data_IF_565570945325
#
_entry.id   IF_565570945325
#
_cell.length_a   1.000
_cell.length_b   1.000
_cell.length_c   1.000
_cell.angle_alpha   90.00
_cell.angle_beta   90.00
_cell.angle_gamma   90.00
#
_symmetry.space_group_name_H-M   'P 1'
#
loop_
_entity.id
_entity.type
_entity.pdbx_description
1 polymer ?
#
# COMPACT_ATOMS: atom_id res chain seq x y z
N UNK A 1 29.89 -23.50 48.44
CA UNK A 1 30.61 -22.21 48.13
C UNK A 1 31.86 -22.78 47.88
N UNK A 2 31.77 -22.68 46.08
CA UNK A 2 32.90 -22.63 45.39
C UNK A 2 33.07 -21.36 45.44
N UNK A 3 34.45 -20.59 45.65
CA UNK A 3 35.30 -19.27 46.02
C UNK A 3 35.76 -19.61 44.18
N UNK A 4 35.04 -18.63 43.57
CA UNK A 4 35.63 -18.05 42.39
C UNK A 4 36.95 -17.16 42.91
N UNK A 5 38.10 -17.69 41.69
CA UNK A 5 39.48 -16.89 42.09
C UNK A 5 39.59 -15.55 41.82
N UNK A 6 40.07 -14.93 43.18
CA UNK A 6 40.03 -13.10 43.48
C UNK A 6 40.08 -12.22 42.30
N UNK A 7 41.26 -13.21 40.98
CA UNK A 7 41.03 -12.97 39.59
C UNK A 7 40.17 -12.26 38.73
N UNK A 8 38.75 -12.75 39.05
CA UNK A 8 37.60 -13.01 37.87
C UNK A 8 36.76 -12.07 38.39
N UNK A 9 37.02 -11.40 40.12
CA UNK A 9 36.15 -10.91 40.86
C UNK A 9 35.93 -9.28 40.43
N UNK A 10 36.73 -8.89 39.77
CA UNK A 10 36.64 -7.43 38.57
C UNK A 10 35.99 -7.42 37.11
N UNK A 11 36.00 -8.39 36.42
CA UNK A 11 36.32 -8.79 35.38
C UNK A 11 34.40 -9.31 35.08
N UNK A 12 34.08 -10.27 36.10
CA UNK A 12 32.47 -10.26 36.21
C UNK A 12 31.46 -9.35 36.78
N UNK A 13 32.19 -8.86 37.35
CA UNK A 13 31.48 -7.11 38.21
C UNK A 13 31.44 -5.95 36.78
N UNK A 14 31.99 -6.22 36.23
CA UNK A 14 32.43 -4.95 34.98
C UNK A 14 31.24 -6.06 33.92
N UNK A 15 31.08 -6.62 33.36
CA UNK A 15 30.03 -7.62 32.68
C UNK A 15 29.02 -7.61 33.29
N UNK A 16 28.76 -7.51 34.40
CA UNK A 16 27.22 -7.34 34.86
C UNK A 16 26.87 -5.59 34.64
N UNK A 17 27.79 -4.78 35.39
CA UNK A 17 27.28 -3.59 34.70
C UNK A 17 27.28 -3.40 33.22
N UNK A 18 27.83 -3.89 32.00
CA UNK A 18 28.23 -3.87 30.93
C UNK A 18 26.44 -4.27 30.50
N UNK A 19 26.21 -5.25 31.23
CA UNK A 19 24.95 -5.90 30.99
C UNK A 19 23.68 -5.47 31.08
N UNK A 20 23.40 -4.77 32.33
CA UNK A 20 22.98 -3.79 32.69
C UNK A 20 22.64 -2.94 32.10
N UNK A 21 23.61 -1.98 31.45
CA UNK A 21 23.80 -1.01 30.74
C UNK A 21 23.09 -1.14 29.64
N UNK A 22 24.10 -2.01 28.68
CA UNK A 22 23.19 -2.43 27.70
C UNK A 22 21.98 -2.88 27.53
N UNK A 23 20.97 -3.58 28.22
CA UNK A 23 19.78 -3.94 28.68
C UNK A 23 19.01 -2.96 28.81
N UNK A 24 19.92 -1.66 29.91
CA UNK A 24 18.71 -0.58 30.08
C UNK A 24 18.76 -0.02 28.27
N UNK A 25 19.74 0.57 27.78
CA UNK A 25 20.04 1.26 26.62
C UNK A 25 19.07 0.49 25.58
N UNK A 26 18.80 -1.14 25.52
CA UNK A 26 18.00 -1.60 24.50
C UNK A 26 16.09 -1.29 24.99
N UNK A 27 15.99 -1.19 26.02
CA UNK A 27 14.54 -1.41 26.90
C UNK A 27 14.22 0.26 26.80
N UNK A 28 15.32 1.57 27.93
CA UNK A 28 14.76 2.63 27.84
C UNK A 28 14.67 3.54 26.88
N UNK A 29 15.89 2.92 25.58
CA UNK A 29 15.85 3.63 24.62
C UNK A 29 14.40 3.60 23.07
N UNK A 30 13.92 2.85 23.22
CA UNK A 30 12.62 2.43 22.69
C UNK A 30 11.42 3.19 23.22
N UNK A 31 11.52 2.71 24.39
CA UNK A 31 10.29 3.18 25.52
C UNK A 31 10.31 4.86 25.24
N UNK A 32 11.41 5.69 25.47
CA UNK A 32 11.43 7.05 25.48
C UNK A 32 11.13 7.59 24.35
N UNK A 33 11.71 6.90 22.91
CA UNK A 33 11.07 7.47 21.51
C UNK A 33 9.76 6.81 21.40
N UNK A 34 9.16 5.97 22.02
CA UNK A 34 7.70 5.87 21.89
C UNK A 34 6.91 6.96 22.84
N UNK A 35 7.38 7.40 23.58
CA UNK A 35 6.97 8.43 24.11
C UNK A 35 7.25 9.46 23.67
N UNK A 36 8.32 10.10 23.20
CA UNK A 36 8.57 11.73 22.23
C UNK A 36 8.12 11.46 21.48
N UNK A 37 7.57 10.23 20.18
CA UNK A 37 7.54 10.13 18.68
C UNK A 37 5.93 10.21 18.94
N UNK A 38 5.30 9.34 20.02
CA UNK A 38 4.01 10.04 20.25
C UNK A 38 3.32 10.75 20.74
N UNK A 39 3.73 11.87 21.98
CA UNK A 39 3.65 13.16 21.69
C UNK A 39 3.65 14.08 20.67
N UNK A 40 5.07 13.85 19.98
CA UNK A 40 4.75 14.30 19.35
C UNK A 40 4.09 14.35 17.72
N UNK A 41 3.62 12.72 17.11
CA UNK A 41 2.69 12.48 16.44
C UNK A 41 1.40 12.95 16.99
N UNK A 42 0.97 12.88 18.05
CA UNK A 42 -0.47 13.48 18.60
C UNK A 42 -0.39 14.75 18.49
N UNK A 43 0.40 15.63 18.75
CA UNK A 43 0.22 17.08 19.28
C UNK A 43 0.45 18.09 18.04
N UNK A 44 1.48 17.25 17.17
CA UNK A 44 2.30 18.26 15.98
C UNK A 44 1.53 17.82 14.60
N UNK A 45 2.03 16.37 14.55
CA UNK A 45 1.65 15.28 13.09
C UNK A 45 0.50 15.44 12.76
N UNK A 46 -0.88 14.75 14.04
CA UNK A 46 -2.02 14.36 14.09
C UNK A 46 -2.69 15.26 13.91
N UNK A 47 -3.00 16.53 14.02
CA UNK A 47 -3.67 17.96 13.83
C UNK A 47 -3.65 17.97 12.18
N UNK A 48 -1.69 18.57 11.89
CA UNK A 48 -1.63 18.60 10.23
C UNK A 48 -2.44 17.59 9.47
N UNK A 49 -2.91 16.56 9.84
CA UNK A 49 -2.69 15.18 9.05
C UNK A 49 -4.45 15.09 8.67
N UNK A 50 -5.20 15.57 9.76
CA UNK A 50 -6.03 15.89 9.92
C UNK A 50 -6.85 16.87 8.81
N UNK A 51 -6.16 17.98 9.01
CA UNK A 51 -5.96 18.88 8.10
C UNK A 51 -6.27 18.59 6.44
N UNK A 52 -4.95 18.04 6.28
CA UNK A 52 -4.72 17.30 4.55
C UNK A 52 -6.12 16.65 4.79
N UNK A 53 -6.01 15.41 5.55
CA UNK A 53 -7.01 14.40 5.43
C UNK A 53 -8.52 15.03 4.93
N UNK A 54 -9.35 16.01 5.51
CA UNK A 54 -10.48 16.60 5.47
C UNK A 54 -10.06 17.47 3.99
N UNK A 55 -9.36 18.26 3.78
CA UNK A 55 -9.17 18.21 2.24
C UNK A 55 -9.30 17.91 1.49
N UNK A 56 -8.30 16.51 1.77
CA UNK A 56 -8.53 15.21 0.90
C UNK A 56 -9.87 14.92 0.11
N UNK A 57 -10.87 14.70 1.53
CA UNK A 57 -11.65 13.92 2.07
C UNK A 57 -13.20 15.10 0.62
N UNK A 58 -12.96 16.49 1.02
CA UNK A 58 -13.73 17.78 0.56
C UNK A 58 -13.55 17.44 -0.88
N UNK A 59 -12.25 17.85 -1.82
CA UNK A 59 -11.87 17.49 -2.86
C UNK A 59 -12.70 16.16 -3.75
N UNK A 60 -12.64 14.93 -2.75
CA UNK A 60 -12.76 13.31 -3.04
C UNK A 60 -14.49 13.66 -3.44
N UNK A 61 -15.55 14.02 -2.44
CA UNK A 61 -16.93 14.58 -2.26
C UNK A 61 -17.18 14.96 -3.50
N UNK A 62 -16.52 16.15 -3.59
CA UNK A 62 -16.99 17.27 -4.79
C UNK A 62 -16.80 16.53 -6.26
N UNK A 63 -15.70 15.90 -5.90
CA UNK A 63 -15.08 15.84 -7.61
C UNK A 63 -16.20 14.00 -7.67
N UNK A 64 -16.59 13.39 -6.58
CA UNK A 64 -17.53 11.97 -6.39
C UNK A 64 -18.81 12.94 -7.15
N UNK A 65 -19.39 13.44 -6.28
CA UNK A 65 -20.77 14.14 -6.88
C UNK A 65 -21.03 15.03 -7.93
N UNK A 66 -19.62 15.37 -8.62
CA UNK A 66 -20.22 15.68 -9.75
C UNK A 66 -20.27 14.71 -10.89
N UNK A 67 -19.00 13.80 -10.49
CA UNK A 67 -19.00 12.27 -11.32
C UNK A 67 -18.28 11.49 -10.85
N UNK A 68 -18.78 9.75 -10.70
CA UNK A 68 -18.26 8.84 -10.40
C UNK A 68 -17.23 8.54 -10.82
N UNK A 69 -17.72 8.39 -12.11
CA UNK A 69 -16.30 8.20 -13.24
C UNK A 69 -15.09 8.64 -13.47
N UNK A 70 -14.84 10.45 -13.09
CA UNK A 70 -14.11 11.53 -12.77
C UNK A 70 -13.60 11.24 -11.57
N UNK A 71 -13.86 10.80 -10.81
CA UNK A 71 -13.58 10.37 -9.46
C UNK A 71 -13.24 9.26 -9.13
N UNK A 72 -12.96 7.79 -9.78
CA UNK A 72 -13.00 6.52 -9.98
C UNK A 72 -11.47 7.06 -10.82
N UNK A 73 -11.26 7.53 -12.26
CA UNK A 73 -10.13 7.75 -12.88
C UNK A 73 -9.27 8.12 -12.24
N UNK A 74 -9.44 9.59 -11.49
CA UNK A 74 -8.62 9.96 -11.24
C UNK A 74 -7.88 9.55 -9.66
N UNK A 75 -8.65 8.60 -8.90
CA UNK A 75 -8.61 7.96 -7.84
C UNK A 75 -7.50 7.00 -8.50
N UNK A 76 -7.84 5.80 -9.20
CA UNK A 76 -7.21 4.71 -9.68
C UNK A 76 -5.88 5.43 -10.41
N UNK A 77 -5.65 6.70 -11.02
CA UNK A 77 -4.36 6.90 -11.61
C UNK A 77 -3.31 7.29 -10.67
N UNK A 78 -4.25 8.29 -9.24
CA UNK A 78 -2.99 8.67 -8.64
C UNK A 78 -2.78 8.23 -7.13
N UNK A 79 -3.64 7.39 -6.96
CA UNK A 79 -3.81 6.13 -5.52
C UNK A 79 -2.25 5.74 -5.65
N UNK A 80 -1.74 5.00 -6.49
CA UNK A 80 -0.19 4.05 -6.48
C UNK A 80 0.85 4.86 -6.45
N UNK A 81 0.73 6.14 -7.38
CA UNK A 81 1.96 7.40 -7.02
C UNK A 81 1.55 8.16 -5.61
N UNK A 82 0.59 8.40 -4.58
CA UNK A 82 0.16 8.38 -3.48
C UNK A 82 0.66 7.67 -2.59
N UNK A 83 0.35 6.05 -2.51
CA UNK A 83 1.53 5.14 -2.28
C UNK A 83 2.94 5.41 -1.71
N UNK A 84 3.76 5.79 -2.38
CA UNK A 84 5.25 6.25 -2.47
C UNK A 84 5.34 7.23 -1.53
N UNK A 85 4.26 8.09 -1.11
CA UNK A 85 4.35 8.85 -0.01
C UNK A 85 3.66 8.80 0.96
N UNK A 86 3.33 7.70 1.06
CA UNK A 86 2.58 7.70 2.18
C UNK A 86 0.72 8.48 2.15
N UNK A 87 0.42 8.80 1.23
CA UNK A 87 -1.01 9.90 1.49
C UNK A 87 -2.14 9.08 1.34
N UNK A 88 -1.66 7.96 0.73
CA UNK A 88 -3.18 7.01 0.93
C UNK A 88 -4.13 5.91 1.62
N UNK A 89 -3.22 6.26 3.39
CA UNK A 89 -3.82 6.11 4.43
C UNK A 89 -4.65 7.51 4.73
N UNK A 90 -4.90 8.34 3.98
CA UNK A 90 -6.07 9.82 4.29
C UNK A 90 -7.30 9.41 3.59
N UNK A 91 -7.10 8.33 2.58
CA UNK A 91 -8.29 7.83 1.96
C UNK A 91 -8.54 6.70 2.51
N UNK A 92 -7.42 5.81 2.88
CA UNK A 92 -7.98 4.67 3.79
C UNK A 92 -8.84 5.06 5.33
N UNK A 93 -8.55 6.16 5.68
CA UNK A 93 -8.96 7.09 6.98
C UNK A 93 -10.53 7.40 6.03
N UNK A 94 -11.06 8.07 5.65
CA UNK A 94 -11.97 8.35 4.86
C UNK A 94 -12.90 7.22 4.59
N UNK A 95 -12.45 6.07 3.96
CA UNK A 95 -12.88 4.76 3.72
C UNK A 95 -13.88 4.42 4.72
N UNK A 96 -12.73 3.82 6.32
CA UNK A 96 -13.05 3.76 7.19
C UNK A 96 -13.72 4.94 8.30
N UNK A 97 -14.34 5.61 7.96
CA UNK A 97 -15.05 6.54 8.22
C UNK A 97 -16.33 6.50 7.78
N UNK A 98 -16.62 6.48 6.56
CA UNK A 98 -17.73 6.35 5.67
C UNK A 98 -18.48 5.04 6.22
N UNK A 99 -17.76 3.65 6.04
CA UNK A 99 -18.24 2.81 6.38
C UNK A 99 -19.00 2.42 7.84
N UNK A 100 -17.80 3.12 9.05
CA UNK A 100 -19.02 3.49 10.05
C UNK A 100 -19.85 4.42 10.77
N UNK A 101 -20.03 5.89 9.58
CA UNK A 101 -21.16 6.43 9.50
C UNK A 101 -21.92 6.31 8.58
N UNK A 102 -22.05 5.58 7.74
CA UNK A 102 -23.17 5.92 6.19
C UNK A 102 -23.31 4.00 6.00
N UNK A 103 -22.74 3.12 6.90
CA UNK A 103 -22.82 1.78 6.45
C UNK A 103 -21.52 1.01 5.22
N UNK A 104 -21.84 2.13 4.42
CA UNK A 104 -20.64 1.75 2.95
C UNK A 104 -19.60 2.67 2.74
N UNK A 105 -18.91 2.48 1.71
CA UNK A 105 -17.73 3.85 1.29
C UNK A 105 -17.85 3.13 -0.72
N UNK A 106 -17.49 4.14 -1.04
CA UNK A 106 -16.88 4.09 -2.37
C UNK A 106 -15.73 4.40 -2.64
N UNK A 107 -14.81 5.26 -1.83
CA UNK A 107 -13.52 5.40 -1.91
C UNK A 107 -12.05 3.92 -1.86
N UNK A 108 -12.66 3.45 -1.40
CA UNK A 108 -11.90 1.75 -1.27
C UNK A 108 -12.26 0.86 -2.25
N UNK A 109 -13.96 0.88 -2.87
CA UNK A 109 -13.99 0.36 -4.36
C UNK A 109 -13.34 1.31 -5.71
N UNK A 110 -13.12 2.29 -5.57
CA UNK A 110 -12.58 3.10 -6.47
C UNK A 110 -11.01 2.77 -6.53
N UNK A 111 -10.21 2.55 -5.32
CA UNK A 111 -8.91 2.04 -5.51
C UNK A 111 -9.23 0.76 -5.69
N UNK A 112 -9.75 -0.38 -5.59
CA UNK A 112 -9.33 -1.81 -6.32
C UNK A 112 -8.74 -1.74 -7.33
N UNK A 113 -9.15 -1.45 -8.64
CA UNK A 113 -8.46 -1.65 -10.38
C UNK A 113 -6.95 -0.78 -10.15
N UNK A 114 -6.05 -0.50 -9.57
CA UNK A 114 -5.03 0.20 -9.25
C UNK A 114 -4.48 -0.86 -8.71
N UNK A 115 -5.05 -1.47 -7.78
CA UNK A 115 -4.40 -2.83 -7.03
C UNK A 115 -4.07 -3.97 -8.04
N UNK A 116 -4.96 -3.95 -8.63
CA UNK A 116 -4.96 -5.37 -10.16
C UNK A 116 -4.14 -5.16 -10.67
N UNK A 117 -3.93 -3.62 -11.35
CA UNK A 117 -3.39 -2.91 -12.55
C UNK A 117 -1.49 -3.23 -12.12
N UNK A 118 -1.07 -3.23 -10.31
CA UNK A 118 -0.13 -3.59 -10.26
C UNK A 118 0.44 -4.97 -10.06
N UNK A 119 -0.30 -5.91 -10.10
CA UNK A 119 -0.49 -6.99 -10.42
C UNK A 119 -0.12 -7.74 -11.92
N UNK A 120 -0.91 -6.86 -13.17
CA UNK A 120 -0.65 -6.99 -14.39
C UNK A 120 0.20 -6.44 -14.88
N UNK A 121 0.74 -5.20 -14.45
CA UNK A 121 2.54 -4.52 -14.66
C UNK A 121 3.65 -5.61 -14.14
N UNK A 122 3.05 -5.96 -13.50
CA UNK A 122 4.26 -6.91 -12.46
C UNK A 122 4.67 -8.31 -13.10
N UNK A 123 3.58 -9.02 -13.80
CA UNK A 123 3.65 -10.04 -14.61
C UNK A 123 3.96 -9.53 -15.79
N UNK A 124 3.53 -8.22 -16.78
CA UNK A 124 4.69 -8.32 -17.72
C UNK A 124 6.25 -8.22 -17.61
N UNK A 125 6.44 -7.46 -16.32
CA UNK A 125 8.10 -7.40 -16.00
C UNK A 125 8.67 -8.82 -16.10
N UNK A 126 7.47 -9.84 -15.25
CA UNK A 126 8.03 -11.34 -15.16
C UNK A 126 8.33 -12.05 -16.57
N UNK A 127 7.39 -11.92 -17.54
CA UNK A 127 7.51 -12.30 -18.42
C UNK A 127 8.63 -12.38 -19.58
N UNK A 128 9.44 -10.77 -19.06
CA UNK A 128 10.69 -9.96 -20.38
C UNK A 128 11.80 -10.39 -19.25
N UNK A 129 11.70 -10.92 -17.80
CA UNK A 129 12.94 -10.83 -16.81
C UNK A 129 13.67 -12.45 -17.66
N UNK A 130 14.86 -12.42 -17.94
CA UNK A 130 15.37 -13.52 -17.70
C UNK A 130 16.22 -14.45 -16.76
N UNK A 131 16.38 -13.20 -15.21
CA UNK A 131 17.16 -13.75 -14.11
C UNK A 131 16.11 -14.34 -13.36
N UNK A 132 16.29 -15.44 -13.06
CA UNK A 132 15.87 -16.79 -12.34
C UNK A 132 15.51 -16.12 -10.70
N UNK A 133 16.47 -15.83 -10.59
CA UNK A 133 15.82 -15.43 -8.54
C UNK A 133 15.25 -14.02 -8.64
N UNK A 134 14.96 -12.96 -9.69
CA UNK A 134 14.22 -11.46 -9.74
C UNK A 134 13.25 -12.54 -10.45
N UNK A 135 12.78 -13.49 -11.33
CA UNK A 135 11.45 -14.07 -11.18
C UNK A 135 10.68 -14.75 -10.53
N UNK A 136 11.34 -15.04 -9.58
CA UNK A 136 10.87 -15.82 -8.07
C UNK A 136 10.58 -14.51 -7.32
N UNK A 137 10.90 -13.34 -7.12
CA UNK A 137 10.61 -12.16 -6.69
C UNK A 137 9.35 -11.70 -7.26
N UNK A 138 9.23 -11.14 -8.54
CA UNK A 138 8.10 -11.02 -9.21
C UNK A 138 6.94 -11.67 -8.97
N UNK A 139 6.82 -13.02 -8.99
CA UNK A 139 5.94 -14.16 -8.60
C UNK A 139 5.34 -13.85 -7.85
N UNK A 140 6.16 -14.02 -6.32
CA UNK A 140 6.03 -13.56 -4.90
C UNK A 140 5.00 -12.50 -4.78
N UNK A 141 5.56 -11.28 -5.17
CA UNK A 141 5.12 -9.69 -5.46
C UNK A 141 4.00 -9.81 -6.15
N UNK A 142 3.55 -9.91 -7.29
CA UNK A 142 2.35 -10.40 -7.87
C UNK A 142 1.00 -10.72 -7.08
N UNK A 143 1.84 -12.56 -6.37
CA UNK A 143 0.83 -12.90 -5.49
C UNK A 143 0.23 -12.29 -4.12
N UNK A 144 1.26 -11.40 -3.55
CA UNK A 144 0.92 -10.40 -2.71
C UNK A 144 0.13 -9.00 -3.04
N UNK A 145 0.32 -8.70 -3.92
CA UNK A 145 -0.66 -7.72 -5.15
C UNK A 145 -2.10 -8.38 -4.77
N UNK A 146 -2.53 -9.60 -5.54
CA UNK A 146 -3.42 -9.92 -5.83
C UNK A 146 -4.23 -9.72 -4.42
N UNK A 147 -3.43 -10.18 -3.24
CA UNK A 147 -4.12 -9.76 -1.96
C UNK A 147 -4.39 -8.57 -1.25
N UNK A 148 -4.43 -7.96 -2.17
CA UNK A 148 -4.04 -6.50 -1.27
C UNK A 148 -2.85 -5.84 -1.09
N UNK A 149 -1.72 -6.16 -0.91
CA UNK A 149 -0.17 -5.60 -0.35
C UNK A 149 0.40 -5.70 -1.67
N UNK A 150 0.68 -4.22 -2.08
CA UNK A 150 1.59 -3.80 -3.34
C UNK A 150 2.57 -3.73 -3.42
N UNK A 151 3.35 -3.43 -1.66
CA UNK A 151 4.56 -2.44 -1.65
C UNK A 151 5.04 -3.54 -2.09
N UNK A 152 5.37 -4.64 -1.93
CA UNK A 152 6.57 -5.45 -2.98
C UNK A 152 6.43 -5.34 -3.91
N UNK A 153 5.33 -5.20 -4.94
CA UNK A 153 5.40 -5.60 -6.62
C UNK A 153 6.17 -4.00 -6.66
N UNK A 154 5.12 -3.11 -5.96
CA UNK A 154 5.86 -1.64 -6.61
C UNK A 154 7.12 -1.00 -6.28
N UNK A 155 7.32 -1.63 -5.54
CA UNK A 155 8.91 -0.77 -4.65
C UNK A 155 10.10 -1.90 -5.12
N UNK A 156 10.17 -3.40 -5.33
CA UNK A 156 10.33 -4.57 -6.04
C UNK A 156 10.65 -4.37 -7.44
N UNK A 157 9.57 -4.12 -7.89
CA UNK A 157 9.33 -4.74 -9.38
C UNK A 157 8.79 -3.25 -10.15
N UNK A 158 7.92 -2.50 -10.33
CA UNK A 158 7.02 -1.92 -11.08
C UNK A 158 8.13 -0.41 -10.80
N UNK A 159 8.20 0.40 -10.00
CA UNK A 159 9.01 1.51 -9.68
C UNK A 159 10.14 1.38 -9.85
N UNK A 160 11.31 0.64 -9.56
CA UNK A 160 12.41 0.95 -10.02
C UNK A 160 12.59 0.62 -11.95
N UNK A 161 11.97 0.72 -12.19
CA UNK A 161 11.51 -0.09 -13.93
C UNK A 161 11.07 1.58 -14.50
N UNK A 162 9.87 2.32 -13.76
CA UNK A 162 9.69 3.82 -13.89
C UNK A 162 8.56 3.24 -15.06
N UNK A 163 8.78 3.04 -16.34
CA UNK A 163 7.33 1.94 -17.45
C UNK A 163 6.50 1.37 -17.01
N UNK A 164 6.83 0.03 -16.04
CA UNK A 164 5.84 -0.25 -15.67
C UNK A 164 4.95 0.46 -14.68
N UNK A 165 5.62 1.11 -14.14
CA UNK A 165 4.50 2.34 -12.96
C UNK A 165 3.92 3.20 -13.55
N UNK A 166 3.81 3.75 -14.45
CA UNK A 166 3.33 4.33 -15.85
C UNK A 166 2.23 3.78 -16.15
N UNK A 167 2.18 2.50 -16.31
CA UNK A 167 1.44 1.59 -16.96
C UNK A 167 -0.13 1.04 -15.95
N UNK A 168 1.27 0.98 -14.79
CA UNK A 168 -0.34 1.04 -13.34
C UNK A 168 -1.23 2.01 -13.08
N UNK A 169 -0.53 3.40 -13.58
CA UNK A 169 -1.08 5.15 -13.53
C UNK A 169 -2.52 4.83 -14.48
N UNK A 170 -2.01 4.44 -15.67
CA UNK A 170 -3.34 4.11 -16.59
C UNK A 170 -3.96 3.36 -16.55
N UNK A 171 -3.60 1.96 -16.57
CA UNK A 171 -4.49 0.65 -16.15
C UNK A 171 -5.25 0.80 -15.17
N UNK A 172 -5.02 1.49 -13.87
CA UNK A 172 -5.28 1.91 -12.24
C UNK A 172 -6.68 3.00 -12.95
N UNK A 173 -6.29 4.13 -13.63
CA UNK A 173 -7.14 5.44 -14.25
C UNK A 173 -8.48 4.89 -15.49
N UNK A 174 -8.22 3.89 -15.94
CA UNK A 174 -9.13 3.24 -16.59
C UNK A 174 -9.94 2.29 -15.68
N UNK A 175 -9.33 1.17 -15.21
CA UNK A 175 -10.06 0.59 -14.35
C UNK A 175 -11.21 1.12 -13.03
N UNK A 176 -10.33 2.61 -12.60
CA UNK A 176 -11.06 3.04 -11.66
C UNK A 176 -12.11 4.22 -12.31
N UNK A 177 -12.09 4.95 -13.22
CA UNK A 177 -13.54 5.02 -14.62
C UNK A 177 -14.55 3.78 -14.32
N UNK A 178 -14.16 2.34 -14.53
CA UNK A 178 -15.16 1.43 -14.69
C UNK A 178 -15.71 1.30 -13.43
N UNK A 179 -15.36 1.44 -12.40
CA UNK A 179 -15.53 1.08 -10.99
C UNK A 179 -16.15 2.33 -10.53
N UNK A 180 -15.94 3.38 -10.97
CA UNK A 180 -16.84 4.50 -11.00
C UNK A 180 -18.20 4.60 -11.40
N UNK A 181 -18.09 3.99 -13.00
CA UNK A 181 -19.69 3.71 -13.38
C UNK A 181 -20.40 2.94 -12.91
N UNK A 182 -19.39 1.69 -12.03
CA UNK A 182 -20.37 0.26 -11.53
C UNK A 182 -21.58 0.93 -10.40
N UNK A 183 -20.72 2.02 -9.75
CA UNK A 183 -21.19 2.50 -8.46
C UNK A 183 -21.52 1.47 -7.58
N UNK A 184 -20.59 0.22 -7.30
CA UNK A 184 -20.07 -0.30 -6.13
C UNK A 184 -19.09 0.05 -4.79
N UNK A 185 -19.77 -0.55 -3.77
CA UNK A 185 -19.08 -0.02 -2.40
C UNK A 185 -18.94 -0.97 -1.76
N UNK A 186 -17.99 -1.00 -0.65
CA UNK A 186 -17.55 -1.75 0.43
C UNK A 186 -18.63 -1.37 1.68
N UNK A 187 -18.61 -2.57 2.01
CA UNK A 187 -19.84 -2.50 3.17
C UNK A 187 -18.78 -2.95 4.45
N UNK A 188 -17.96 -3.85 3.99
CA UNK A 188 -16.53 -3.58 5.48
C UNK A 188 -15.50 -2.93 5.22
N UNK A 189 -15.02 -2.70 6.23
CA UNK A 189 -13.47 -2.54 5.65
C UNK A 189 -12.46 -3.54 5.48
N UNK A 190 -12.07 -3.24 4.06
CA UNK A 190 -10.95 -4.50 3.49
C UNK A 190 -10.21 -3.48 2.35
N UNK A 191 -8.73 -3.94 2.23
CA UNK A 191 -8.12 -3.84 1.19
C UNK A 191 -8.62 -4.52 0.02
N UNK A 192 -8.97 -3.79 -1.30
CA UNK A 192 -9.09 -4.25 -2.45
C UNK A 192 -7.96 -5.60 -2.31
N UNK A 193 -8.82 -6.45 -2.93
CA UNK A 193 -8.41 -8.05 -2.94
C UNK A 193 -8.75 -8.73 -3.88
N UNK A 194 -8.33 -10.10 -4.55
CA UNK A 194 -9.28 -11.56 -4.58
C UNK A 194 -10.17 -12.23 -3.07
N UNK A 195 -9.09 -11.96 -1.99
CA UNK A 195 -9.75 -12.32 -1.02
C UNK A 195 -10.86 -11.23 -0.03
N UNK A 196 -10.79 -10.10 -0.41
CA UNK A 196 -11.75 -9.21 0.30
C UNK A 196 -13.05 -9.15 -1.34
N UNK A 197 -12.88 -9.48 -2.28
CA UNK A 197 -14.20 -9.02 -3.18
C UNK A 197 -15.64 -9.58 -2.94
N UNK A 198 -15.98 -10.42 -1.71
CA UNK A 198 -17.14 -10.35 -1.37
C UNK A 198 -17.83 -9.27 -0.45
N UNK A 199 -16.82 -8.36 0.00
CA UNK A 199 -16.78 -6.79 0.28
C UNK A 199 -17.49 -5.74 -0.47
N UNK A 200 -17.66 -6.12 -1.70
CA UNK A 200 -18.01 -5.23 -1.95
C UNK A 200 -19.06 -5.48 -3.06
N UNK A 201 -19.51 -6.91 -2.53
CA UNK A 201 -21.21 -7.11 -3.22
C UNK A 201 -22.47 -6.51 -2.98
N UNK A 202 -22.85 -6.10 -4.08
CA UNK A 202 -24.07 -5.44 -3.76
C UNK A 202 -23.99 -4.72 -5.35
N UNK A 203 -24.83 -3.72 -5.91
CA UNK A 203 -25.18 -3.46 -7.20
C UNK A 203 -23.71 -2.89 -7.79
N UNK A 204 -23.68 -3.31 -9.34
CA UNK A 204 -22.83 -3.27 -9.86
C UNK A 204 -21.59 -3.62 -9.65
N UNK A 205 -21.78 -5.28 -8.38
CA UNK A 205 -20.56 -5.84 -8.25
C UNK A 205 -19.72 -6.45 -9.43
N UNK A 206 -20.10 -7.12 -10.83
CA UNK A 206 -19.70 -7.80 -12.04
C UNK A 206 -19.04 -6.88 -12.33
N UNK A 207 -19.25 -5.50 -12.89
CA UNK A 207 -19.02 -4.52 -13.51
C UNK A 207 -17.62 -3.91 -12.60
N UNK A 208 -17.61 -4.09 -11.17
CA UNK A 208 -16.44 -3.77 -10.35
C UNK A 208 -15.71 -4.89 -10.50
N UNK A 209 -15.57 -5.88 -10.58
CA UNK A 209 -15.35 -7.29 -10.67
C UNK A 209 -14.23 -7.17 -12.22
N UNK A 210 -15.31 -6.76 -13.23
CA UNK A 210 -14.35 -6.46 -15.01
C UNK A 210 -13.71 -5.03 -14.55
N UNK A 211 -13.91 -3.78 -13.80
CA UNK A 211 -12.54 -3.09 -13.90
C UNK A 211 -11.59 -3.57 -13.06
N UNK A 212 -11.84 -4.51 -12.44
CA UNK A 212 -10.44 -4.94 -11.59
C UNK A 212 -9.21 -5.47 -12.93
N UNK A 213 -10.19 -6.48 -13.41
CA UNK A 213 -9.94 -7.55 -14.83
C UNK A 213 -8.84 -6.72 -15.92
N UNK A 214 -9.88 -5.40 -16.32
CA UNK A 214 -9.52 -4.53 -17.08
C UNK A 214 -8.28 -4.12 -16.61
N UNK A 215 -8.27 -3.40 -15.60
CA UNK A 215 -6.92 -2.67 -15.26
C UNK A 215 -5.62 -3.27 -14.83
N UNK A 216 -6.09 -4.60 -14.80
CA UNK A 216 -4.55 -5.50 -15.13
C UNK A 216 -4.42 -6.22 -16.35
N UNK A 217 -5.51 -6.04 -17.49
CA UNK A 217 -5.22 -6.41 -18.90
C UNK A 217 -4.56 -5.20 -19.16
N UNK A 218 -5.01 -3.81 -19.66
CA UNK A 218 -4.19 -3.01 -19.61
C UNK A 218 -3.05 -2.33 -19.09
N UNK A 219 -2.79 -2.56 -17.66
CA UNK A 219 -1.58 -2.36 -17.01
C UNK A 219 -0.36 -3.37 -17.87
N UNK A 220 -0.89 -4.78 -18.17
CA UNK A 220 0.11 -5.84 -18.47
C UNK A 220 0.08 -4.96 -19.98
N UNK A 221 -0.38 -4.97 -20.52
CA UNK A 221 -0.51 -5.05 -22.48
C UNK A 221 0.32 -3.55 -22.55
N UNK A 222 0.59 -2.73 -21.37
CA UNK A 222 0.99 -1.48 -21.50
C UNK A 222 2.34 -1.66 -21.00
N UNK A 223 3.00 -2.18 -20.29
CA UNK A 223 4.01 -2.84 -19.33
C UNK A 223 4.71 -3.47 -20.30
N UNK A 224 3.63 -4.39 -21.07
CA UNK A 224 4.78 -5.21 -21.85
C UNK A 224 4.99 -4.65 -23.41
N UNK A 225 4.49 -3.76 -23.94
CA UNK A 225 4.81 -3.10 -25.26
C UNK A 225 5.69 -2.20 -24.78
N UNK A 226 5.97 -1.20 -23.71
CA UNK A 226 6.79 -0.49 -23.61
C UNK A 226 8.29 -1.19 -23.43
N UNK A 227 9.42 -0.54 -23.76
CA UNK A 227 10.89 -0.94 -23.70
C UNK A 227 11.37 -0.56 -22.56
N UNK A 228 12.34 -1.42 -21.19
CA UNK A 228 12.57 -0.74 -20.50
C UNK A 228 13.31 -1.71 -20.29
N UNK A 229 14.63 -1.91 -19.27
CA UNK A 229 15.42 -2.51 -19.01
C UNK A 229 14.86 -2.93 -17.58
N UNK A 230 14.79 -4.57 -18.03
CA UNK A 230 13.88 -5.62 -17.21
C UNK A 230 14.62 -5.80 -15.66
N UNK A 231 16.52 -6.03 -15.95
CA UNK A 231 17.30 -6.50 -15.18
C UNK A 231 17.77 -5.43 -14.72
N UNK A 232 18.13 -4.80 -13.70
CA UNK A 232 18.72 -3.65 -13.36
C UNK A 232 20.10 -4.45 -13.13
N UNK A 233 21.09 -3.88 -13.41
CA UNK A 233 22.55 -4.34 -12.90
C UNK A 233 22.42 -4.10 -11.40
N UNK A 234 23.06 -4.89 -10.63
CA UNK A 234 23.48 -4.64 -9.63
C UNK A 234 24.49 -3.94 -8.99
#
# INVERSE_FOLDING_TARGET
CFGLPRFLHPFVRGQGYLCIILMGKRFFTPLLCIIFVGFVTLFLFGPIGMVIGDFLANIYEYIYNFSPIISGALLGTVIQPMVIFGFHWSFILIGMNNIAVLGSDTVLALMGPAVFAQAGAGLAVFLKSKDTKFKSICASSILSALFGITEPIMFGVNLPRKKPMIAVCIGGGIGGAIAGYSGAKAIAFAFPSLASLPVFYGDGFLLYILSDVIAAIIAFIIAYCLKFKVDLAK
#
